data_IF_865936385714
#
_entry.id   IF_865936385714
#
_cell.length_a   1.000
_cell.length_b   1.000
_cell.length_c   1.000
_cell.angle_alpha   90.00
_cell.angle_beta   90.00
_cell.angle_gamma   90.00
#
_symmetry.space_group_name_H-M   'P 1'
#
loop_
_entity.id
_entity.type
_entity.pdbx_description
1 polymer ?
#
# COMPACT_ATOMS: atom_id res chain seq x y z
N UNK A 1 -22.22 -0.50 14.71
CA UNK A 1 -21.71 -1.37 16.09
C UNK A 1 -21.90 -2.73 16.87
N UNK A 2 -21.58 -3.93 16.99
CA UNK A 2 -22.19 -4.50 17.89
C UNK A 2 -21.84 -4.17 19.48
N UNK A 3 -23.47 -4.36 19.88
CA UNK A 3 -23.43 -3.66 21.31
C UNK A 3 -22.46 -4.42 21.94
N UNK A 4 -22.51 -4.25 23.15
CA UNK A 4 -21.26 -4.34 24.22
C UNK A 4 -22.10 -6.14 25.02
N UNK A 5 -23.23 -5.92 24.94
CA UNK A 5 -23.62 -7.05 25.39
C UNK A 5 -23.79 -8.10 23.97
N UNK A 6 -23.30 -8.62 22.76
CA UNK A 6 -22.92 -9.50 21.69
C UNK A 6 -21.52 -10.23 22.12
N UNK A 7 -21.01 -9.28 23.67
CA UNK A 7 -19.91 -10.15 23.61
C UNK A 7 -20.00 -10.69 24.95
N UNK A 8 -20.89 -11.08 25.62
CA UNK A 8 -21.46 -11.42 27.11
C UNK A 8 -21.22 -12.82 26.33
N UNK A 9 -20.19 -14.12 27.50
CA UNK A 9 -19.97 -14.94 26.84
C UNK A 9 -18.62 -15.54 26.06
N UNK A 10 -17.60 -14.32 25.58
CA UNK A 10 -17.08 -14.45 24.66
C UNK A 10 -15.97 -15.00 25.22
N UNK A 11 -15.02 -16.39 25.35
CA UNK A 11 -13.72 -16.55 26.36
C UNK A 11 -12.86 -16.47 25.53
N UNK A 12 -11.43 -16.72 26.04
CA UNK A 12 -10.29 -16.98 25.38
C UNK A 12 -10.41 -18.51 24.75
N UNK A 13 -11.01 -19.36 25.36
CA UNK A 13 -11.33 -20.67 24.30
C UNK A 13 -12.19 -20.74 23.25
N UNK A 14 -13.64 -19.95 22.71
CA UNK A 14 -13.63 -19.57 21.54
C UNK A 14 -13.02 -18.71 20.91
N UNK A 15 -12.19 -17.48 21.48
CA UNK A 15 -11.78 -17.01 20.54
C UNK A 15 -10.29 -18.12 19.67
N UNK A 16 -9.68 -18.77 20.57
CA UNK A 16 -9.10 -19.71 20.27
C UNK A 16 -9.33 -20.72 19.04
N UNK A 17 -10.49 -21.17 19.60
CA UNK A 17 -11.58 -22.38 18.78
C UNK A 17 -11.60 -21.46 17.16
N UNK A 18 -12.23 -20.26 17.22
CA UNK A 18 -12.37 -19.15 16.16
C UNK A 18 -10.86 -19.10 15.00
N UNK A 19 -9.69 -19.16 16.17
CA UNK A 19 -8.75 -18.91 14.96
C UNK A 19 -8.57 -20.66 14.19
N UNK A 20 -8.26 -21.65 15.17
CA UNK A 20 -8.55 -22.88 14.76
C UNK A 20 -9.20 -23.24 13.05
N UNK A 21 -10.71 -22.78 13.62
CA UNK A 21 -11.53 -22.53 12.64
C UNK A 21 -11.24 -22.19 11.10
N UNK A 22 -10.98 -20.63 11.35
CA UNK A 22 -9.96 -20.21 10.59
C UNK A 22 -8.39 -21.34 9.31
N UNK A 23 -7.84 -21.78 10.53
CA UNK A 23 -7.18 -22.08 9.65
C UNK A 23 -7.45 -23.68 9.13
N UNK A 24 -8.55 -24.55 9.59
CA UNK A 24 -9.12 -25.45 8.86
C UNK A 24 -9.78 -25.40 7.23
N UNK A 25 -10.51 -23.94 7.40
CA UNK A 25 -10.98 -23.20 6.36
C UNK A 25 -10.16 -22.88 5.11
N UNK A 26 -9.05 -22.71 5.79
CA UNK A 26 -8.21 -22.43 4.29
C UNK A 26 -7.62 -20.51 4.64
N UNK A 27 -8.10 -19.93 5.35
CA UNK A 27 -8.09 -18.66 5.95
C UNK A 27 -6.38 -18.25 5.69
N UNK A 28 -6.12 -17.05 4.91
CA UNK A 28 -4.36 -16.94 5.04
C UNK A 28 -4.15 -16.03 6.56
N UNK A 29 -3.15 -16.98 7.22
CA UNK A 29 -2.50 -16.68 7.92
C UNK A 29 -2.37 -14.76 8.48
N UNK A 30 -2.07 -14.00 7.49
CA UNK A 30 -2.53 -12.75 7.91
C UNK A 30 -3.15 -12.24 8.27
N UNK A 31 -4.61 -13.01 7.03
CA UNK A 31 -6.04 -12.80 7.79
C UNK A 31 -6.65 -13.14 8.88
N UNK A 32 -5.87 -14.28 9.48
CA UNK A 32 -6.02 -14.56 10.75
C UNK A 32 -5.74 -13.67 12.01
N UNK A 33 -4.40 -13.49 11.71
CA UNK A 33 -3.66 -12.73 12.55
C UNK A 33 -4.46 -11.24 13.10
N UNK A 34 -4.95 -10.58 11.73
CA UNK A 34 -5.58 -9.65 11.75
C UNK A 34 -6.98 -9.62 12.34
N UNK A 35 -7.68 -10.60 12.18
CA UNK A 35 -8.98 -10.42 12.93
C UNK A 35 -9.05 -10.90 14.32
N UNK A 36 -7.53 -11.58 15.12
CA UNK A 36 -6.97 -12.13 16.18
C UNK A 36 -6.97 -10.40 16.64
N UNK A 37 -5.99 -9.48 16.21
CA UNK A 37 -6.10 -8.65 16.63
C UNK A 37 -7.34 -7.20 16.88
N UNK A 38 -8.11 -7.60 15.84
CA UNK A 38 -9.27 -7.14 16.24
C UNK A 38 -10.49 -7.32 17.21
N UNK A 39 -10.16 -8.78 17.54
CA UNK A 39 -10.87 -9.86 18.79
C UNK A 39 -10.39 -8.54 19.48
N UNK A 40 -9.21 -8.54 20.01
CA UNK A 40 -8.62 -7.96 21.18
C UNK A 40 -8.99 -6.75 21.60
N UNK A 41 -8.86 -5.67 20.64
CA UNK A 41 -9.22 -4.57 20.33
C UNK A 41 -10.82 -4.34 20.86
N UNK A 42 -11.56 -5.27 20.53
CA UNK A 42 -12.90 -5.24 20.77
C UNK A 42 -13.46 -5.53 22.25
N UNK A 43 -12.77 -7.07 22.49
CA UNK A 43 -12.57 -7.30 23.96
C UNK A 43 -11.92 -6.12 25.20
N UNK A 44 -11.04 -5.90 24.81
CA UNK A 44 -10.53 -4.06 25.54
C UNK A 44 -11.91 -3.32 25.65
N UNK A 45 -12.99 -2.94 24.50
CA UNK A 45 -13.94 -1.94 24.79
C UNK A 45 -14.89 -2.88 25.42
N UNK A 46 -15.10 -4.19 25.62
CA UNK A 46 -16.18 -4.45 25.76
C UNK A 46 -16.25 -4.54 27.37
N UNK A 47 -14.61 -5.05 27.21
CA UNK A 47 -14.48 -5.10 28.92
C UNK A 47 -14.46 -3.29 30.09
N UNK A 48 -14.33 -2.59 29.35
CA UNK A 48 -14.84 -1.56 29.77
C UNK A 48 -16.18 -0.83 29.28
N UNK A 49 -17.39 -1.64 28.84
CA UNK A 49 -18.36 -1.41 28.89
C UNK A 49 -19.49 -2.75 29.92
N UNK A 50 -18.40 -3.75 30.82
CA UNK A 50 -18.62 -4.32 31.83
C UNK A 50 -19.15 -5.48 31.09
N UNK A 51 -19.04 -5.57 30.14
CA UNK A 51 -19.25 -7.01 29.20
C UNK A 51 -18.76 -8.36 28.84
N UNK A 52 -17.39 -8.42 29.27
CA UNK A 52 -16.13 -8.99 29.67
C UNK A 52 -15.61 -9.26 30.88
N UNK A 53 -15.50 -9.96 31.26
CA UNK A 53 -14.61 -9.82 33.01
C UNK A 53 -13.31 -9.65 32.30
N UNK A 54 -12.17 -9.03 33.56
CA UNK A 54 -11.26 -7.84 33.23
C UNK A 54 -10.51 -9.72 33.29
N UNK A 55 -10.37 -10.65 34.04
CA UNK A 55 -9.31 -12.20 34.15
C UNK A 55 -9.62 -12.51 32.34
N UNK A 56 -11.17 -12.87 31.93
CA UNK A 56 -11.31 -13.10 30.58
C UNK A 56 -10.66 -12.51 29.75
N UNK A 57 -10.40 -11.05 29.75
CA UNK A 57 -9.58 -10.47 28.98
C UNK A 57 -8.30 -10.53 29.02
N UNK A 58 -7.65 -10.64 30.37
CA UNK A 58 -6.27 -10.95 30.20
C UNK A 58 -6.15 -12.11 29.37
N UNK A 59 -6.90 -13.73 29.42
CA UNK A 59 -6.77 -14.86 28.66
C UNK A 59 -6.59 -14.24 27.48
N UNK A 60 -7.76 -13.76 27.14
CA UNK A 60 -8.00 -13.54 25.48
C UNK A 60 -6.66 -12.90 25.07
N UNK A 61 -6.07 -11.50 25.82
CA UNK A 61 -4.77 -11.41 25.30
C UNK A 61 -3.45 -11.84 25.29
N UNK A 62 -3.51 -12.75 25.96
CA UNK A 62 -2.59 -13.79 25.83
C UNK A 62 -2.66 -14.79 24.71
N UNK A 63 -3.70 -15.21 24.07
CA UNK A 63 -4.30 -15.73 22.68
C UNK A 63 -2.66 -15.36 21.87
N UNK A 64 -2.00 -16.41 21.21
CA UNK A 64 -1.22 -15.85 20.39
C UNK A 64 -1.50 -15.98 18.82
N UNK A 65 -1.16 -15.39 17.99
CA UNK A 65 -1.64 -15.35 16.61
C UNK A 65 -0.45 -16.62 16.35
N UNK A 66 -0.09 -16.21 14.60
CA UNK A 66 0.50 -17.44 14.11
C UNK A 66 2.00 -16.69 13.85
N UNK A 67 3.40 -16.90 13.89
CA UNK A 67 4.54 -16.77 13.62
C UNK A 67 5.20 -16.62 12.17
N UNK A 68 5.96 -15.90 11.54
CA UNK A 68 6.10 -15.65 10.27
C UNK A 68 6.72 -17.06 9.60
N UNK A 69 7.30 -17.49 11.05
CA UNK A 69 8.49 -18.74 10.63
C UNK A 69 7.23 -19.75 10.59
N UNK A 70 6.17 -19.78 11.30
CA UNK A 70 4.94 -20.95 11.26
C UNK A 70 4.49 -20.96 9.89
N UNK A 71 4.07 -19.94 9.11
CA UNK A 71 3.01 -19.73 8.00
C UNK A 71 3.67 -20.79 6.96
N UNK A 72 4.90 -20.59 6.67
CA UNK A 72 5.31 -21.72 5.69
C UNK A 72 5.02 -23.26 6.24
N UNK A 73 5.14 -23.34 7.78
CA UNK A 73 4.93 -25.16 7.75
C UNK A 73 2.91 -25.06 7.68
N UNK A 74 2.56 -24.14 8.17
CA UNK A 74 1.10 -24.29 8.02
C UNK A 74 0.84 -24.22 6.88
N UNK A 75 1.66 -23.45 5.62
CA UNK A 75 0.85 -23.49 4.27
C UNK A 75 1.20 -25.10 3.69
N UNK A 76 2.34 -25.75 4.06
CA UNK A 76 3.04 -26.77 3.23
C UNK A 76 1.90 -28.74 4.10
N UNK A 77 1.46 -27.89 5.52
CA UNK A 77 0.66 -29.09 5.90
C UNK A 77 -0.45 -29.12 5.59
N UNK A 78 -1.11 -27.69 5.17
CA UNK A 78 -2.57 -27.69 4.37
C UNK A 78 -2.12 -28.01 2.78
N UNK A 79 -1.35 -27.79 2.16
CA UNK A 79 -1.21 -28.56 0.78
C UNK A 79 -1.13 -30.02 1.30
N UNK A 80 -0.47 -29.93 1.53
CA UNK A 80 -0.13 -31.89 2.09
C UNK A 80 -1.78 -32.66 2.44
N UNK A 81 -2.61 -31.76 3.08
CA UNK A 81 -3.67 -32.40 3.54
C UNK A 81 -5.02 -31.94 2.67
N UNK A 82 -4.77 -31.28 1.44
CA UNK A 82 -5.55 -30.74 0.19
C UNK A 82 -6.71 -29.87 1.04
N UNK A 83 -5.94 -28.99 1.78
CA UNK A 83 -7.07 -27.68 1.54
C UNK A 83 -6.28 -26.56 1.32
N UNK A 84 -7.68 -25.94 0.23
CA UNK A 84 -7.06 -24.82 -0.13
C UNK A 84 -7.41 -23.55 0.34
N UNK A 85 -6.01 -22.95 0.28
CA UNK A 85 -6.02 -22.17 0.49
C UNK A 85 -7.07 -20.89 0.16
N UNK A 86 -7.65 -20.14 1.04
CA UNK A 86 -8.46 -18.92 0.41
C UNK A 86 -8.00 -18.09 0.27
N UNK A 87 -7.79 -17.95 -1.24
CA UNK A 87 -6.75 -16.60 -1.75
C UNK A 87 -7.59 -15.75 -1.28
N UNK A 88 -7.38 -14.78 -0.74
CA UNK A 88 -7.96 -13.02 -0.92
C UNK A 88 -7.78 -12.66 -1.80
N UNK A 89 -8.80 -11.63 -2.16
CA UNK A 89 -7.86 -10.49 -3.88
C UNK A 89 -6.11 -10.20 -3.33
N UNK A 90 -5.58 -10.60 -2.52
CA UNK A 90 -4.17 -10.10 -2.40
C UNK A 90 -3.21 -11.19 -3.04
N UNK A 91 -2.54 -10.48 -3.91
CA UNK A 91 -1.64 -11.18 -4.70
C UNK A 91 -0.21 -11.78 -3.88
N UNK A 92 -0.09 -12.82 -4.36
CA UNK A 92 1.07 -13.70 -3.63
C UNK A 92 2.33 -13.03 -3.69
N UNK A 93 2.70 -12.45 -4.03
CA UNK A 93 3.71 -11.90 -4.62
C UNK A 93 4.05 -10.35 -5.25
N UNK A 94 4.43 -9.61 -4.71
CA UNK A 94 4.96 -8.28 -5.60
C UNK A 94 5.62 -8.42 -6.98
N UNK A 95 5.06 -7.61 -7.99
CA UNK A 95 5.19 -7.20 -9.28
C UNK A 95 6.77 -6.74 -9.47
N UNK A 96 7.74 -7.18 -9.34
CA UNK A 96 8.98 -6.13 -9.53
C UNK A 96 9.01 -5.94 -10.64
N UNK A 97 9.14 -4.37 -11.16
CA UNK A 97 9.63 -3.38 -11.88
C UNK A 97 10.83 -3.91 -12.36
N UNK A 98 11.18 -3.49 -13.98
CA UNK A 98 13.06 -3.55 -14.01
C UNK A 98 12.93 -1.60 -14.26
N UNK A 99 13.73 -1.24 -14.50
CA UNK A 99 13.95 0.18 -14.44
C UNK A 99 13.71 1.14 -16.27
N UNK A 100 13.70 -0.09 -17.04
CA UNK A 100 13.67 0.14 -18.55
C UNK A 100 11.83 0.13 -18.51
N UNK A 101 11.01 -0.67 -17.95
CA UNK A 101 9.70 -1.13 -17.55
C UNK A 101 9.69 0.44 -17.08
N UNK A 102 10.10 0.86 -15.98
CA UNK A 102 9.91 1.99 -15.66
C UNK A 102 9.16 3.11 -16.21
N UNK A 103 10.49 3.33 -16.63
CA UNK A 103 10.44 4.26 -18.06
C UNK A 103 9.89 4.31 -19.27
N UNK A 104 9.63 2.99 -19.59
CA UNK A 104 8.58 2.79 -20.50
C UNK A 104 7.07 3.09 -20.17
N UNK A 105 7.01 3.06 -18.90
CA UNK A 105 5.79 3.34 -18.45
C UNK A 105 5.89 5.17 -18.40
N UNK A 106 6.25 5.20 -18.01
CA UNK A 106 6.40 7.01 -18.01
C UNK A 106 6.40 7.73 -19.27
N UNK A 107 7.16 7.19 -20.58
CA UNK A 107 6.72 7.46 -21.81
C UNK A 107 4.97 7.27 -22.05
N UNK A 108 4.42 8.09 -22.31
CA UNK A 108 2.98 8.36 -22.46
C UNK A 108 2.85 9.09 -23.68
N UNK A 109 2.12 9.24 -24.44
CA UNK A 109 1.41 10.35 -25.36
C UNK A 109 0.87 11.51 -24.51
N UNK A 110 1.24 12.48 -24.57
CA UNK A 110 1.13 13.79 -24.04
C UNK A 110 0.09 14.60 -24.87
N UNK A 111 0.00 14.06 -25.96
CA UNK A 111 -0.95 15.13 -27.35
C UNK A 111 -2.08 14.37 -27.14
N UNK A 112 -1.97 13.49 -25.64
CA UNK A 112 -4.08 13.38 -25.03
C UNK A 112 -3.93 13.62 -24.06
N UNK A 113 -5.81 13.96 -23.09
CA UNK A 113 -4.81 14.15 -22.14
C UNK A 113 -5.35 13.10 -21.14
N UNK A 114 -5.24 11.95 -21.59
CA UNK A 114 -5.61 10.50 -21.01
C UNK A 114 -3.73 10.34 -20.82
N UNK A 115 -3.36 10.97 -21.50
CA UNK A 115 -1.53 10.36 -21.57
C UNK A 115 -0.89 11.58 -20.19
N UNK A 116 -1.51 12.74 -20.86
CA UNK A 116 -1.06 13.88 -19.54
C UNK A 116 -1.46 13.20 -18.50
N UNK A 117 -2.30 13.26 -18.11
CA UNK A 117 -2.67 12.68 -16.92
C UNK A 117 -2.29 10.96 -16.18
N UNK A 118 -1.69 10.34 -17.26
CA UNK A 118 -1.17 8.81 -16.89
C UNK A 118 0.37 9.11 -16.52
N UNK A 119 1.06 10.00 -17.48
CA UNK A 119 2.12 10.65 -16.95
C UNK A 119 2.36 11.44 -15.73
N UNK A 120 1.70 12.37 -15.30
CA UNK A 120 1.65 12.41 -13.86
C UNK A 120 1.31 11.77 -12.92
N UNK A 121 0.20 10.85 -12.67
CA UNK A 121 -0.10 10.00 -11.86
C UNK A 121 1.05 8.43 -11.83
N UNK A 122 1.61 8.08 -12.72
CA UNK A 122 3.05 7.31 -13.09
C UNK A 122 4.32 8.18 -12.18
N UNK A 123 4.45 9.10 -12.59
CA UNK A 123 5.37 10.26 -11.86
C UNK A 123 5.44 10.14 -10.55
N UNK A 124 4.34 10.63 -9.84
CA UNK A 124 3.87 10.91 -8.80
C UNK A 124 4.45 9.27 -8.00
N UNK A 125 3.95 8.68 -8.38
CA UNK A 125 3.75 6.96 -8.15
C UNK A 125 5.53 6.46 -8.34
N UNK A 126 5.75 6.77 -9.04
CA UNK A 126 7.41 5.83 -8.85
C UNK A 126 8.45 6.92 -8.64
N UNK A 127 8.11 8.01 -8.58
CA UNK A 127 9.66 8.91 -8.60
C UNK A 127 9.19 9.43 -6.62
N UNK A 128 8.18 9.84 -6.40
CA UNK A 128 7.40 10.22 -4.93
C UNK A 128 7.34 9.10 -4.15
N UNK A 129 7.11 7.97 -4.60
CA UNK A 129 6.31 6.59 -3.85
C UNK A 129 5.38 7.20 -2.65
N UNK A 130 4.15 8.03 -3.33
CA UNK A 130 3.10 8.22 -2.68
C UNK A 130 2.19 6.86 -2.59
N UNK A 131 1.36 6.37 -1.20
CA UNK A 131 0.51 5.47 -1.63
C UNK A 131 -0.96 5.90 -2.34
N UNK A 132 -1.53 4.77 -2.86
CA UNK A 132 -2.56 4.97 -3.58
C UNK A 132 -3.70 5.51 -3.18
N UNK A 133 -3.82 5.24 -1.78
CA UNK A 133 -4.64 6.82 -1.06
C UNK A 133 -4.14 8.11 -0.70
N UNK A 134 -3.29 8.06 -0.45
CA UNK A 134 -2.46 9.47 -0.63
C UNK A 134 -2.58 10.25 -1.86
N UNK A 135 -2.04 9.21 -2.87
CA UNK A 135 -2.34 9.54 -4.47
C UNK A 135 -3.80 10.16 -5.22
N UNK A 136 -5.41 9.47 -4.51
CA UNK A 136 -6.32 9.09 -5.22
C UNK A 136 -7.49 10.64 -4.23
N UNK A 137 -6.60 11.39 -3.38
CA UNK A 137 -7.20 12.17 -2.27
C UNK A 137 -6.29 13.73 -2.78
N UNK A 138 -5.49 13.41 -3.75
CA UNK A 138 -4.50 14.81 -3.84
C UNK A 138 -5.68 15.51 -4.82
N UNK A 139 -5.77 16.89 -4.47
CA UNK A 139 -6.13 17.86 -5.22
C UNK A 139 -5.45 19.36 -5.95
N UNK A 140 -5.80 20.02 -6.95
CA UNK A 140 -5.33 20.55 -7.83
C UNK A 140 -4.22 21.90 -6.69
N UNK A 141 -5.33 22.21 -5.63
CA UNK A 141 -4.31 23.21 -4.90
C UNK A 141 -3.11 22.92 -3.85
N UNK A 142 -2.84 21.43 -4.11
CA UNK A 142 -1.49 20.39 -3.29
C UNK A 142 -0.47 20.67 -4.13
N UNK A 143 -0.83 21.62 -5.74
CA UNK A 143 0.20 21.33 -6.14
C UNK A 143 1.00 23.09 -6.55
N UNK A 144 2.22 23.39 -5.86
CA UNK A 144 3.09 24.47 -6.26
C UNK A 144 3.99 24.42 -7.56
N UNK A 145 3.68 24.71 -8.81
CA UNK A 145 4.18 25.07 -9.94
C UNK A 145 5.24 26.06 -10.05
N UNK A 146 4.92 26.78 -8.84
CA UNK A 146 6.20 27.89 -9.33
C UNK A 146 7.21 27.71 -8.30
N UNK A 147 7.08 26.91 -7.41
CA UNK A 147 8.38 26.39 -6.24
C UNK A 147 8.69 24.59 -6.73
N UNK A 148 7.95 24.15 -7.29
CA UNK A 148 8.30 22.76 -7.70
C UNK A 148 8.06 22.02 -6.67
N UNK A 149 6.88 22.05 -5.70
CA UNK A 149 6.47 21.40 -4.75
C UNK A 149 4.64 20.90 -4.55
N UNK A 150 5.15 19.83 -4.53
CA UNK A 150 3.74 18.67 -3.44
C UNK A 150 3.16 18.44 -2.05
N UNK A 151 2.52 19.39 -1.63
CA UNK A 151 1.84 19.75 -0.41
C UNK A 151 0.74 18.68 0.04
N UNK A 152 0.81 17.79 0.77
CA UNK A 152 -0.04 16.34 0.96
C UNK A 152 -0.54 16.04 1.90
N UNK A 153 -1.53 15.29 3.01
CA UNK A 153 -1.75 15.11 4.24
C UNK A 153 -1.52 13.35 4.01
N UNK A 154 -0.96 12.75 4.92
CA UNK A 154 -0.61 11.58 4.91
C UNK A 154 -1.93 10.73 6.32
N UNK A 155 -2.91 10.78 5.77
CA UNK A 155 -4.34 10.35 6.90
C UNK A 155 -3.18 9.07 8.18
N UNK A 156 -2.60 8.38 7.38
CA UNK A 156 -1.74 7.04 8.46
C UNK A 156 -1.24 6.81 9.08
N UNK A 157 -0.43 8.79 8.96
CA UNK A 157 0.70 9.01 10.14
C UNK A 157 0.38 10.48 10.57
N UNK A 158 -1.28 11.33 10.53
CA UNK A 158 -1.51 12.25 10.79
C UNK A 158 -0.89 13.68 10.54
N UNK A 159 -0.15 13.54 9.38
CA UNK A 159 0.70 14.40 8.92
C UNK A 159 0.64 15.37 7.74
N UNK A 160 1.12 16.55 7.37
CA UNK A 160 1.47 17.41 6.12
C UNK A 160 2.70 16.87 5.71
N UNK A 161 2.75 16.49 4.45
CA UNK A 161 4.28 16.37 4.24
C UNK A 161 4.54 17.53 2.35
N UNK A 162 5.56 17.72 2.58
CA UNK A 162 5.90 18.46 1.18
C UNK A 162 7.03 18.04 0.43
N UNK A 163 6.67 17.16 -0.54
CA UNK A 163 7.86 16.75 -1.25
C UNK A 163 8.36 17.69 -3.03
N UNK A 164 9.75 17.46 -2.81
CA UNK A 164 10.10 18.58 -4.14
C UNK A 164 9.24 17.61 -4.94
N UNK A 165 8.99 18.28 -6.30
CA UNK A 165 9.08 17.80 -7.40
C UNK A 165 10.60 17.98 -8.33
N UNK A 166 10.63 16.91 -8.95
CA UNK A 166 11.95 16.69 -10.00
C UNK A 166 11.36 17.11 -11.10
N UNK A 167 12.27 17.48 -12.42
CA UNK A 167 12.29 18.18 -13.30
C UNK A 167 10.85 17.29 -13.99
N UNK A 168 11.09 15.71 -14.51
CA UNK A 168 9.79 15.24 -15.23
C UNK A 168 8.69 15.52 -13.99
N UNK A 169 8.67 15.26 -13.26
CA UNK A 169 7.09 15.38 -12.56
C UNK A 169 6.88 16.56 -12.29
N UNK A 170 7.57 17.17 -12.33
CA UNK A 170 7.07 18.85 -12.37
C UNK A 170 6.33 19.63 -14.10
N UNK A 171 7.25 18.82 -15.19
CA UNK A 171 6.62 19.39 -16.19
C UNK A 171 5.43 18.19 -16.32
N UNK A 172 5.10 17.20 -15.76
CA UNK A 172 3.94 16.61 -16.12
C UNK A 172 2.67 16.81 -15.14
N UNK A 173 3.19 17.79 -14.33
CA UNK A 173 2.12 18.38 -13.44
C UNK A 173 1.85 19.76 -13.97
N UNK A 174 2.83 20.52 -14.75
CA UNK A 174 2.27 21.32 -15.65
C UNK A 174 1.41 21.04 -16.84
N UNK A 175 1.78 19.97 -17.77
CA UNK A 175 1.31 19.64 -18.40
C UNK A 175 -0.50 19.49 -18.33
N UNK A 176 -0.33 18.65 -17.56
CA UNK A 176 -1.88 18.00 -16.97
C UNK A 176 -2.37 18.82 -16.09
N UNK A 177 -2.05 20.00 -15.54
CA UNK A 177 -2.93 21.07 -14.03
C UNK A 177 -3.37 21.70 -15.24
N UNK A 178 -2.37 22.28 -16.08
CA UNK A 178 -2.98 23.61 -16.90
C UNK A 178 -4.16 23.05 -18.14
N UNK A 179 -4.12 22.02 -18.44
CA UNK A 179 -4.48 21.19 -19.48
C UNK A 179 -5.91 21.20 -19.15
N UNK A 180 -6.11 20.28 -18.87
CA UNK A 180 -7.08 18.94 -18.69
C UNK A 180 -7.63 18.75 -17.04
N UNK A 181 -6.61 19.35 -15.63
CA UNK A 181 -7.16 19.18 -14.41
C UNK A 181 -8.17 20.12 -14.11
N UNK A 182 -9.31 19.64 -13.46
CA UNK A 182 -10.19 20.73 -12.70
C UNK A 182 -9.72 21.70 -11.88
N UNK A 183 -10.44 23.19 -12.13
CA UNK A 183 -9.85 24.45 -11.52
C UNK A 183 -9.66 24.12 -10.34
N UNK A 184 -10.40 23.89 -9.63
CA UNK A 184 -10.55 23.04 -7.98
C UNK A 184 -10.51 21.76 -8.13
N UNK A 185 -10.31 21.21 -6.65
CA UNK A 185 -10.77 19.99 -5.54
C UNK A 185 -10.01 18.38 -6.46
N UNK A 186 -10.06 17.59 -6.56
CA UNK A 186 -9.59 16.23 -6.61
C UNK A 186 -8.97 16.17 -8.30
N UNK A 187 -7.65 16.14 -8.31
CA UNK A 187 -6.60 16.45 -9.17
C UNK A 187 -7.60 15.12 -10.56
N UNK A 188 -7.38 14.14 -10.31
CA UNK A 188 -7.71 12.98 -11.09
C UNK A 188 -8.90 12.92 -11.85
N UNK A 189 -9.07 12.81 -13.00
CA UNK A 189 -10.21 13.05 -13.78
C UNK A 189 -10.46 11.68 -14.12
N UNK A 190 -11.74 10.33 -14.33
CA UNK A 190 -11.56 8.90 -15.25
C UNK A 190 -11.31 9.26 -16.22
N UNK A 191 -11.47 8.33 -17.04
CA UNK A 191 -11.34 7.86 -18.48
C UNK A 191 -13.18 7.91 -18.53
N UNK A 192 -13.86 8.41 -19.75
CA UNK A 192 -14.65 8.12 -20.60
C UNK A 192 -14.41 7.04 -21.90
N UNK A 193 -15.20 5.78 -21.92
CA UNK A 193 -14.99 5.50 -22.92
C UNK A 193 -15.62 6.31 -24.46
N UNK A 194 -14.53 6.35 -24.92
CA UNK A 194 -14.23 7.27 -26.37
C UNK A 194 -14.40 8.39 -26.20
N UNK A 195 -14.68 9.25 -25.04
CA UNK A 195 -14.48 10.85 -24.99
C UNK A 195 -13.09 11.32 -24.34
N UNK A 196 -12.38 10.35 -23.98
CA UNK A 196 -10.96 11.19 -22.97
C UNK A 196 -11.35 11.28 -21.59
N UNK A 197 -10.90 12.32 -20.78
CA UNK A 197 -11.07 12.52 -19.44
C UNK A 197 -13.18 12.67 -19.26
N UNK A 198 -13.16 12.28 -18.08
CA UNK A 198 -14.68 12.50 -17.80
C UNK A 198 -14.65 14.30 -16.68
N UNK A 199 -15.79 14.61 -15.73
CA UNK A 199 -15.91 14.54 -15.28
C UNK A 199 -15.86 14.23 -13.35
N UNK A 200 -15.75 13.03 -13.60
CA UNK A 200 -15.59 12.46 -12.46
C UNK A 200 -13.77 12.19 -11.77
N UNK A 201 -14.31 12.07 -10.81
CA UNK A 201 -12.57 11.76 -9.94
C UNK A 201 -12.30 10.29 -10.54
N UNK A 202 -11.32 9.94 -10.23
CA UNK A 202 -10.49 8.87 -9.75
C UNK A 202 -10.39 8.22 -8.44
N UNK A 203 -11.19 6.66 -8.03
CA UNK A 203 -11.15 6.26 -7.02
C UNK A 203 -9.40 5.89 -7.08
N UNK A 204 -8.87 5.24 -5.49
CA UNK A 204 -7.86 4.49 -5.61
C UNK A 204 -7.99 3.02 -5.92
N UNK A 205 -9.08 2.07 -6.56
CA UNK A 205 -9.74 1.44 -7.25
C UNK A 205 -9.36 1.74 -8.63
N UNK A 206 -9.69 2.70 -9.02
CA UNK A 206 -9.93 3.29 -10.45
C UNK A 206 -8.60 3.34 -10.98
N UNK A 207 -7.26 4.09 -9.85
CA UNK A 207 -6.14 4.33 -10.09
C UNK A 207 -5.53 3.13 -10.39
N UNK A 208 -5.85 1.95 -9.04
CA UNK A 208 -5.27 0.88 -9.29
C UNK A 208 -5.17 -0.25 -10.51
N UNK A 209 -6.59 -0.10 -10.87
CA UNK A 209 -7.09 -0.57 -12.08
C UNK A 209 -6.04 -0.04 -13.20
N UNK A 210 -6.08 1.24 -13.69
CA UNK A 210 -5.23 2.35 -14.68
C UNK A 210 -4.11 1.60 -14.46
N UNK A 211 -2.94 1.58 -13.14
CA UNK A 211 -1.50 0.74 -13.06
C UNK A 211 -1.80 -0.35 -13.65
N UNK A 212 -2.29 -1.36 -13.37
CA UNK A 212 -2.52 -2.68 -13.94
C UNK A 212 -2.83 -2.70 -15.66
N UNK A 213 -3.38 -2.15 -15.97
CA UNK A 213 -3.68 -1.79 -17.13
C UNK A 213 -2.06 -1.14 -18.31
N UNK A 214 -1.94 0.26 -17.44
CA UNK A 214 -0.56 0.72 -18.35
C UNK A 214 0.90 -0.36 -17.98
N UNK A 215 0.72 -0.77 -16.33
CA UNK A 215 1.98 -2.10 -16.37
C UNK A 215 1.63 -3.54 -17.49
N UNK A 216 0.49 -3.87 -17.59
CA UNK A 216 0.42 -5.27 -18.56
C UNK A 216 0.80 -4.71 -19.93
N UNK A 217 0.83 -3.40 -20.26
CA UNK A 217 1.41 -2.62 -21.94
C UNK A 217 2.91 -3.12 -22.20
N UNK A 218 3.35 -2.76 -20.97
CA UNK A 218 5.01 -2.63 -20.61
C UNK A 218 5.75 -4.18 -20.16
N UNK A 219 4.30 -5.32 -20.22
CA UNK A 219 4.69 -6.80 -20.32
C UNK A 219 4.95 -7.04 -18.55
N UNK A 220 4.55 -5.86 -17.76
CA UNK A 220 4.07 -6.15 -16.26
C UNK A 220 2.83 -6.13 -15.82
N UNK A 221 2.89 -7.92 -16.22
CA UNK A 221 1.03 -8.47 -16.32
C UNK A 221 1.32 -8.49 -14.57
N UNK A 222 0.16 -7.95 -14.38
CA UNK A 222 -0.74 -7.67 -12.42
C UNK A 222 0.31 -7.14 -11.71
N UNK A 223 0.80 -6.40 -12.59
CA UNK A 223 1.35 -4.48 -11.98
C UNK A 223 0.03 -4.16 -10.75
N UNK A 224 0.39 -3.71 -9.29
CA UNK A 224 -0.60 -2.97 -8.82
C UNK A 224 -0.35 -1.63 -7.96
N UNK A 225 -0.33 -0.81 -8.22
CA UNK A 225 -0.26 0.64 -7.15
C UNK A 225 0.98 0.62 -6.06
N UNK A 226 0.62 -0.51 -5.31
CA UNK A 226 1.81 -0.59 -4.37
C UNK A 226 3.26 -1.38 -4.74
N UNK A 227 3.14 -2.21 -6.08
CA UNK A 227 4.35 -2.69 -6.21
C UNK A 227 5.02 -0.86 -7.10
N UNK A 228 4.51 -0.26 -7.46
CA UNK A 228 5.19 1.19 -7.90
C UNK A 228 5.93 1.83 -6.69
N UNK A 229 5.21 1.62 -5.53
CA UNK A 229 6.06 2.24 -4.10
C UNK A 229 7.00 1.14 -3.78
N UNK A 230 6.96 -0.37 -4.28
CA UNK A 230 7.70 -1.17 -3.64
C UNK A 230 9.19 -0.83 -5.28
N UNK A 231 8.95 -0.29 -5.92
CA UNK A 231 10.16 -0.06 -6.93
C UNK A 231 11.11 1.19 -6.50
N UNK A 232 10.14 2.27 -6.60
CA UNK A 232 10.66 3.30 -5.59
C UNK A 232 11.28 3.53 -4.50
N UNK A 233 11.05 2.34 -3.44
CA UNK A 233 11.66 2.07 -2.38
C UNK A 233 12.60 1.78 -2.80
N UNK A 234 12.91 0.34 -3.30
CA UNK A 234 14.15 -0.47 -3.89
C UNK A 234 15.27 0.45 -4.50
N UNK A 235 14.79 1.59 -5.57
CA UNK A 235 15.91 2.27 -5.99
C UNK A 235 16.13 3.02 -5.16
N UNK A 236 15.37 4.09 -4.35
CA UNK A 236 16.22 4.78 -3.49
C UNK A 236 17.22 4.14 -2.75
N UNK A 237 16.78 3.09 -2.03
CA UNK A 237 17.61 2.23 -1.41
C UNK A 237 19.01 1.74 -2.22
N UNK A 238 18.98 1.17 -3.75
CA UNK A 238 19.88 0.86 -4.52
C UNK A 238 20.62 2.20 -4.44
N UNK A 239 20.10 3.41 -4.69
CA UNK A 239 21.18 4.25 -4.70
C UNK A 239 21.66 5.33 -3.43
N UNK A 240 21.40 4.43 -1.94
CA UNK A 240 22.25 4.74 -0.82
C UNK A 240 21.44 6.16 -0.64
N UNK A 241 20.17 5.84 -0.50
CA UNK A 241 19.36 6.83 0.30
C UNK A 241 19.61 6.69 1.73
N UNK A 242 19.86 7.58 2.55
CA UNK A 242 19.97 7.47 4.11
C UNK A 242 18.67 6.88 4.82
N UNK A 243 18.57 6.09 5.78
CA UNK A 243 17.18 5.39 6.02
C UNK A 243 16.64 6.33 6.59
N UNK A 244 17.11 6.99 7.34
CA UNK A 244 15.85 8.50 8.07
C UNK A 244 15.22 9.15 7.19
N UNK A 245 15.45 9.61 5.66
CA UNK A 245 14.91 10.04 4.49
C UNK A 245 14.06 9.17 3.89
N UNK A 246 14.80 8.16 4.28
CA UNK A 246 13.67 6.98 3.13
C UNK A 246 12.24 6.85 4.20
N UNK A 247 12.40 7.19 5.33
CA UNK A 247 11.57 6.68 6.20
C UNK A 247 10.38 7.87 6.48
N UNK A 248 11.45 9.15 6.55
CA UNK A 248 10.53 10.53 6.19
C UNK A 248 9.93 10.63 5.34
N UNK A 249 10.44 10.21 3.71
CA UNK A 249 10.31 10.67 2.51
C UNK A 249 8.43 9.25 1.85
N UNK A 250 8.91 8.10 2.96
CA UNK A 250 7.76 7.38 2.54
C UNK A 250 7.14 7.36 3.74
N UNK A 251 6.82 8.19 4.54
CA UNK A 251 6.14 8.44 5.35
C UNK A 251 5.73 7.04 6.78
N UNK A 252 6.67 6.11 6.77
CA UNK A 252 7.23 5.04 7.90
C UNK A 252 6.53 5.42 8.96
N UNK A 253 6.25 5.26 10.23
CA UNK A 253 6.14 5.28 11.65
C UNK A 253 7.67 4.41 12.54
N UNK A 254 8.07 3.70 11.66
CA UNK A 254 9.52 3.18 12.33
C UNK A 254 10.25 2.84 11.14
N UNK A 255 11.51 2.89 11.49
CA UNK A 255 12.54 2.22 10.54
C UNK A 255 12.42 1.20 9.83
N UNK A 256 11.98 -0.02 10.92
CA UNK A 256 12.12 -1.28 10.12
C UNK A 256 11.23 -1.59 8.50
N UNK A 257 10.41 -1.03 8.46
CA UNK A 257 9.62 -1.17 7.00
C UNK A 257 11.09 -0.28 5.72
N UNK A 258 11.72 0.68 5.97
CA UNK A 258 12.80 1.27 4.61
C UNK A 258 13.69 0.52 5.08
N UNK A 259 14.32 -0.07 6.24
CA UNK A 259 15.15 -1.08 6.53
C UNK A 259 15.31 -2.39 5.65
N UNK A 260 14.09 -2.63 5.12
CA UNK A 260 13.64 -4.00 4.80
C UNK A 260 14.02 -3.82 2.97
N UNK A 261 13.99 -2.72 2.80
CA UNK A 261 14.24 -1.84 1.32
C UNK A 261 15.45 -2.07 1.22
N UNK A 262 16.54 -1.36 2.15
CA UNK A 262 17.85 -1.55 2.16
C UNK A 262 18.63 -2.80 2.11
N UNK A 263 17.80 -3.67 3.05
CA UNK A 263 18.18 -5.32 2.96
C UNK A 263 18.12 -5.97 1.68
N UNK A 264 17.08 -5.97 1.44
CA UNK A 264 16.58 -6.47 -0.54
C UNK A 264 17.51 -5.87 -1.05
N UNK A 265 18.18 -4.57 -0.92
CA UNK A 265 18.87 -3.70 -1.97
C UNK A 265 20.30 -4.35 -1.72
N UNK A 266 20.45 -4.89 -0.47
CA UNK A 266 22.00 -5.18 -0.78
C UNK A 266 22.69 -6.47 -1.37
N UNK A 267 23.86 -5.94 -2.00
CA UNK A 267 24.54 -7.47 -2.38
C UNK A 267 26.21 -7.69 -1.58
N UNK A 268 25.84 -8.36 -0.95
CA UNK A 268 26.50 -8.98 0.29
C UNK A 268 27.89 -8.86 0.45
N UNK A 269 28.53 -8.87 -1.08
CA UNK A 269 30.13 -8.21 -1.18
C UNK A 269 30.06 -7.70 -1.66
N UNK A 270 29.23 -6.31 -2.20
CA UNK A 270 29.82 -5.17 -2.72
C UNK A 270 30.06 -4.32 -0.92
N UNK A 271 30.93 -3.78 -1.82
CA UNK A 271 32.24 -2.72 -0.87
C UNK A 271 33.19 -3.52 0.18
N UNK A 272 33.19 -4.81 -0.26
CA UNK A 272 34.13 -5.80 0.54
C UNK A 272 35.20 -5.67 -0.99
N UNK A 273 36.45 -4.92 0.13
CA UNK A 273 37.74 -4.76 -0.54
C UNK A 273 38.40 -5.84 -0.28
N UNK A 274 39.10 -6.66 -1.36
CA UNK A 274 40.51 -8.00 -1.04
C UNK A 274 41.88 -7.33 -1.20
N UNK A 275 42.24 -6.12 -1.31
CA UNK A 275 43.43 -5.47 -1.49
C UNK A 275 43.59 -3.72 -0.65
#
# INVERSE_FOLDING_TARGET
MTSPEAWRGVTWGLVTAFLNWQLQNGYAVGTINGRLSTVKVYAKLATKAGAVDVGELAMIQAVKGFEHKERKHINDKRKAAGIDTRKGAKKAQAVSLTPAQAAAMLDRDTTTDTGRRDRLLLAIMLRLGLRVGEVAALQVGDFDLKHGELNFYRAKVDKTQTHKLDALTLEAARDYITQDAPAIGIIWRGSVKGHGLGKQGMSARAITKRVQFLGAKVGAVGLSAHDLRHYWATQAARNNTPLDRLQDAGGWSSLAMPGRYIEAAKIANQGVRLE
#
